data_IF_396090185940
#
_entry.id   IF_396090185940
#
_cell.length_a   1.000
_cell.length_b   1.000
_cell.length_c   1.000
_cell.angle_alpha   90.00
_cell.angle_beta   90.00
_cell.angle_gamma   90.00
#
_symmetry.space_group_name_H-M   'P 1'
#
loop_
_entity.id
_entity.type
_entity.pdbx_description
1 polymer ?
#
# COMPACT_ATOMS: atom_id res chain seq x y z
N UNK A 1 -24.47 16.68 -2.95
CA UNK A 1 -23.72 16.10 -4.50
C UNK A 1 -22.28 15.89 -3.97
N UNK A 2 -21.81 15.02 -3.76
CA UNK A 2 -20.72 14.44 -3.80
C UNK A 2 -19.64 14.41 -5.42
N UNK A 3 -18.66 15.00 -5.49
CA UNK A 3 -18.40 14.61 -6.64
C UNK A 3 -17.65 12.90 -6.89
N UNK A 4 -18.60 12.53 -8.14
CA UNK A 4 -18.29 10.90 -8.22
C UNK A 4 -17.00 10.95 -8.59
N UNK A 5 -16.20 10.71 -7.86
CA UNK A 5 -14.20 9.82 -8.55
C UNK A 5 -14.64 9.30 -9.20
N UNK A 6 -13.41 9.66 -10.73
CA UNK A 6 -13.83 9.06 -11.68
C UNK A 6 -12.47 7.35 -11.59
N UNK A 7 -12.52 6.95 -12.89
CA UNK A 7 -11.58 5.87 -13.40
C UNK A 7 -10.43 6.49 -13.22
N UNK A 8 -9.93 7.38 -14.03
CA UNK A 8 -8.85 8.63 -13.85
C UNK A 8 -8.59 8.97 -12.42
N UNK A 9 -9.10 9.14 -11.28
CA UNK A 9 -8.74 9.80 -10.61
C UNK A 9 -8.28 9.07 -9.53
N UNK A 10 -8.95 7.52 -9.36
CA UNK A 10 -8.54 6.47 -8.75
C UNK A 10 -7.30 5.96 -9.15
N UNK A 11 -7.07 6.07 -11.05
CA UNK A 11 -5.49 5.57 -11.29
C UNK A 11 -4.57 6.39 -10.66
N UNK A 12 -4.84 7.86 -10.62
CA UNK A 12 -4.10 8.70 -10.27
C UNK A 12 -3.43 7.95 -8.70
N UNK A 13 -4.26 8.44 -8.05
CA UNK A 13 -4.07 8.00 -6.52
C UNK A 13 -3.41 6.41 -6.35
N UNK A 14 -3.13 5.45 -7.07
CA UNK A 14 -2.67 4.31 -7.03
C UNK A 14 -1.33 4.61 -7.41
N UNK A 15 -1.18 5.49 -8.90
CA UNK A 15 0.24 5.60 -9.12
C UNK A 15 1.22 6.66 -7.91
N UNK A 16 0.37 7.69 -7.78
CA UNK A 16 0.71 8.80 -6.54
C UNK A 16 1.24 8.24 -5.51
N UNK A 17 0.13 7.41 -4.83
CA UNK A 17 0.64 6.67 -3.87
C UNK A 17 2.05 5.52 -3.78
N UNK A 18 1.87 4.57 -4.97
CA UNK A 18 3.07 4.07 -5.13
C UNK A 18 4.08 4.80 -5.28
N UNK A 19 4.31 6.19 -5.58
CA UNK A 19 5.22 7.00 -5.93
C UNK A 19 5.94 7.25 -5.10
N UNK A 20 4.67 8.10 -3.97
CA UNK A 20 5.10 8.01 -2.57
C UNK A 20 5.62 7.03 -1.73
N UNK A 21 4.98 5.93 -1.74
CA UNK A 21 5.54 4.92 -1.22
C UNK A 21 7.12 4.66 -1.17
N UNK A 22 7.25 4.34 -2.89
CA UNK A 22 8.94 4.27 -3.18
C UNK A 22 9.49 5.05 -2.56
N UNK A 23 9.54 6.80 -3.01
CA UNK A 23 10.18 7.80 -2.41
C UNK A 23 10.33 7.61 -0.99
N UNK A 24 9.49 7.40 0.00
CA UNK A 24 9.95 7.01 1.33
C UNK A 24 10.77 5.71 1.40
N UNK A 25 10.55 4.40 1.11
CA UNK A 25 11.39 3.54 1.23
C UNK A 25 12.77 3.79 0.40
N UNK A 26 12.77 4.41 -0.79
CA UNK A 26 14.38 5.07 -0.99
C UNK A 26 14.68 6.22 0.27
N UNK A 27 14.40 6.99 0.65
CA UNK A 27 14.88 7.50 2.01
C UNK A 27 14.95 6.86 2.76
N UNK A 28 14.23 5.69 3.21
CA UNK A 28 14.58 5.28 4.88
C UNK A 28 15.61 3.44 3.99
N UNK A 29 15.65 3.46 2.84
CA UNK A 29 17.57 2.93 2.50
C UNK A 29 18.27 3.69 2.58
N UNK A 30 18.38 4.92 2.43
CA UNK A 30 19.33 6.05 2.24
C UNK A 30 20.22 5.85 3.78
N UNK A 31 19.14 6.11 4.60
CA UNK A 31 19.23 6.31 6.13
C UNK A 31 19.66 5.53 6.89
N UNK A 32 19.54 4.24 6.20
CA UNK A 32 19.62 2.77 7.01
C UNK A 32 21.06 2.54 6.56
N UNK A 33 21.68 2.73 5.33
CA UNK A 33 22.85 2.62 4.60
C UNK A 33 24.05 3.58 5.21
N UNK A 34 23.54 4.89 5.38
CA UNK A 34 24.17 5.67 6.48
C UNK A 34 24.50 5.33 8.18
N UNK A 35 23.56 4.73 8.52
CA UNK A 35 23.36 3.73 9.79
C UNK A 35 24.72 2.67 9.68
N UNK A 36 24.98 2.03 8.59
CA UNK A 36 25.28 0.38 8.44
C UNK A 36 26.09 0.17 9.30
N UNK A 37 27.35 0.72 10.09
CA UNK A 37 27.94 0.15 10.88
C UNK A 37 27.33 -0.17 12.41
N UNK A 38 26.32 0.66 12.67
CA UNK A 38 25.96 0.74 13.82
C UNK A 38 24.50 -0.59 13.71
N UNK A 39 23.94 -0.60 12.33
CA UNK A 39 22.88 -1.68 12.27
C UNK A 39 23.50 -2.98 12.06
N UNK A 40 24.89 -3.09 12.11
CA UNK A 40 25.82 -4.69 11.83
C UNK A 40 25.83 -5.16 13.46
N UNK A 41 25.69 -4.19 14.75
CA UNK A 41 25.64 -4.91 15.98
C UNK A 41 24.60 -5.05 16.85
N UNK A 42 23.31 -4.78 15.98
CA UNK A 42 22.22 -4.81 16.04
C UNK A 42 21.78 -6.73 16.25
N UNK A 43 20.99 -6.85 17.23
CA UNK A 43 20.30 -8.31 16.81
C UNK A 43 19.34 -8.40 15.67
N UNK A 44 19.13 -8.92 15.52
CA UNK A 44 18.38 -9.90 14.01
C UNK A 44 16.97 -9.60 14.07
N UNK A 45 16.33 -9.47 15.36
CA UNK A 45 14.54 -9.30 15.22
C UNK A 45 15.12 -7.43 14.94
N UNK A 46 16.17 -6.84 15.49
CA UNK A 46 16.09 -4.87 15.29
C UNK A 46 16.34 -4.62 13.33
N UNK A 47 17.21 -5.82 13.26
CA UNK A 47 17.47 -5.86 11.58
C UNK A 47 15.86 -6.19 10.99
N UNK A 48 15.29 -6.87 11.47
CA UNK A 48 14.23 -7.34 10.63
C UNK A 48 13.50 -6.38 10.86
N UNK A 49 12.91 -5.68 11.99
CA UNK A 49 12.38 -4.59 12.35
C UNK A 49 12.62 -3.40 11.04
N UNK A 50 14.14 -3.23 10.73
CA UNK A 50 14.12 -2.12 10.25
C UNK A 50 13.78 -2.42 8.20
N UNK A 51 14.46 -3.76 8.15
CA UNK A 51 14.71 -3.96 6.96
C UNK A 51 13.00 -4.51 6.13
N UNK A 52 12.35 -5.13 6.84
CA UNK A 52 11.15 -5.49 6.41
C UNK A 52 10.19 -4.60 5.86
N UNK A 53 9.65 -3.37 6.75
CA UNK A 53 8.95 -1.90 6.03
C UNK A 53 9.43 -1.51 5.02
N UNK A 54 10.37 -1.15 5.25
CA UNK A 54 11.34 -0.65 3.76
C UNK A 54 11.22 -1.34 2.56
N UNK A 55 11.57 -2.24 3.23
CA UNK A 55 10.97 -4.03 1.39
C UNK A 55 9.52 -4.13 1.15
N UNK A 56 9.02 -3.77 2.19
CA UNK A 56 7.40 -4.11 1.77
C UNK A 56 6.69 -2.64 1.41
N UNK A 57 7.57 -1.64 1.87
CA UNK A 57 7.27 -0.06 1.03
C UNK A 57 7.68 -0.22 -0.29
N UNK A 58 8.31 -0.49 -0.69
CA UNK A 58 9.06 -0.36 -2.18
C UNK A 58 8.06 -1.55 -2.63
N UNK A 59 8.47 -2.76 -2.53
CA UNK A 59 7.40 -3.85 -3.07
C UNK A 59 6.15 -3.44 -3.05
N UNK A 60 5.04 -2.90 -2.20
CA UNK A 60 3.85 -2.29 -2.32
C UNK A 60 3.63 -1.40 -3.25
N UNK A 61 4.94 -0.36 -3.44
CA UNK A 61 4.82 1.11 -3.94
C UNK A 61 4.43 0.74 -5.40
N UNK A 62 5.86 0.03 -6.00
CA UNK A 62 5.83 -0.82 -7.36
C UNK A 62 4.43 -1.50 -7.62
N UNK A 63 3.56 -2.56 -6.40
CA UNK A 63 2.15 -3.08 -7.28
C UNK A 63 1.51 -2.14 -6.87
N UNK A 64 1.48 -0.91 -6.13
CA UNK A 64 0.44 0.34 -6.69
C UNK A 64 0.64 1.09 -7.57
N UNK A 65 1.98 1.05 -8.72
CA UNK A 65 2.01 1.81 -9.42
C UNK A 65 1.19 1.08 -10.62
N UNK A 66 1.99 -0.67 -10.95
CA UNK A 66 0.97 -1.11 -11.92
C UNK A 66 -0.07 -1.10 -11.36
N UNK A 67 -0.65 -1.41 -10.50
CA UNK A 67 -2.39 -1.34 -10.09
C UNK A 67 -3.15 -0.59 -10.77
N UNK A 68 -2.19 0.97 -10.48
CA UNK A 68 -2.11 2.10 -11.07
C UNK A 68 -2.60 1.93 -12.70
N UNK A 69 -1.49 1.30 -13.10
CA UNK A 69 -1.41 1.41 -14.85
C UNK A 69 -2.65 0.52 -15.60
N UNK A 70 -2.60 -0.86 -14.90
CA UNK A 70 -3.66 -2.04 -15.48
C UNK A 70 -4.95 -1.88 -14.80
N UNK A 71 -5.31 -0.87 -14.09
CA UNK A 71 -6.89 -0.35 -13.57
C UNK A 71 -8.02 -0.43 -14.53
N UNK A 72 -7.61 0.03 -15.76
CA UNK A 72 -8.56 -0.10 -16.60
C UNK A 72 -9.18 -1.50 -17.50
N UNK A 73 -7.80 -2.40 -17.19
CA UNK A 73 -8.02 -3.83 -17.91
C UNK A 73 -8.55 -4.75 -16.08
N UNK A 74 -8.23 -4.37 -15.47
CA UNK A 74 -8.61 -5.00 -14.23
C UNK A 74 -10.24 -4.95 -13.45
N UNK A 75 -10.85 -3.70 -14.02
CA UNK A 75 -12.11 -2.96 -13.88
C UNK A 75 -12.77 -3.83 -14.21
N UNK A 76 -12.79 -4.47 -15.63
CA UNK A 76 -13.13 -4.70 -17.00
C UNK A 76 -13.67 -6.38 -16.29
N UNK A 77 -12.71 -6.95 -15.71
CA UNK A 77 -12.95 -8.39 -14.89
C UNK A 77 -12.76 -8.75 -13.58
N UNK A 78 -13.29 -7.26 -13.09
CA UNK A 78 -13.80 -7.48 -11.69
C UNK A 78 -12.79 -6.99 -10.47
N UNK A 79 -11.09 -6.73 -11.03
CA UNK A 79 -10.43 -5.78 -10.46
C UNK A 79 -10.37 -7.34 -9.10
N UNK A 80 -10.29 -8.56 -8.74
CA UNK A 80 -10.18 -8.96 -7.55
C UNK A 80 -8.26 -9.07 -7.26
N UNK A 81 -7.39 -9.45 -8.47
CA UNK A 81 -5.95 -9.36 -7.89
C UNK A 81 -5.88 -8.04 -7.01
N UNK A 82 -6.44 -6.32 -7.58
CA UNK A 82 -6.01 -5.53 -7.07
C UNK A 82 -7.12 -5.06 -5.87
N UNK A 83 -7.74 -5.78 -5.22
CA UNK A 83 -8.29 -6.20 -3.97
C UNK A 83 -7.60 -6.87 -3.27
N UNK A 84 -7.12 -8.04 -3.79
CA UNK A 84 -5.87 -8.89 -3.11
C UNK A 84 -4.82 -8.36 -2.68
N UNK A 85 -4.34 -7.50 -3.68
CA UNK A 85 -3.14 -6.51 -3.37
C UNK A 85 -3.64 -5.56 -2.24
N UNK A 86 -4.35 -4.72 -2.50
CA UNK A 86 -4.86 -4.11 -1.17
C UNK A 86 -4.96 -4.37 0.04
N UNK A 87 -5.34 -6.04 -0.10
CA UNK A 87 -5.72 -6.25 1.12
C UNK A 87 -4.13 -7.12 1.85
N UNK A 88 -2.95 -7.53 0.92
CA UNK A 88 -2.20 -7.49 1.57
C UNK A 88 -1.29 -6.28 1.83
N UNK A 89 -1.75 -5.30 1.24
CA UNK A 89 -1.08 -3.98 1.77
C UNK A 89 -1.39 -3.60 2.99
N UNK A 90 -2.88 -4.11 3.75
CA UNK A 90 -3.54 -3.95 4.88
C UNK A 90 -2.19 -4.41 5.73
N UNK A 91 -2.51 -5.94 5.26
CA UNK A 91 -1.90 -7.07 6.28
C UNK A 91 -0.09 -6.52 6.71
N UNK A 92 0.86 -5.93 5.42
CA UNK A 92 1.90 -5.57 5.82
C UNK A 92 1.53 -4.02 6.47
N UNK A 93 0.79 -3.21 6.56
CA UNK A 93 1.06 -2.19 7.02
C UNK A 93 0.58 -2.35 8.89
N UNK A 94 -0.32 -3.11 9.08
CA UNK A 94 -0.17 -4.14 10.17
C UNK A 94 0.68 -4.54 11.02
N UNK A 95 1.47 -5.78 10.31
CA UNK A 95 2.60 -6.06 10.80
C UNK A 95 3.50 -5.25 10.99
N UNK A 96 4.19 -4.02 10.08
CA UNK A 96 4.56 -2.82 10.53
C UNK A 96 4.11 -2.13 11.50
N UNK A 97 2.97 -1.85 11.82
CA UNK A 97 3.13 -1.09 13.09
C UNK A 97 3.44 -2.14 14.35
N UNK A 98 3.06 -3.29 14.43
CA UNK A 98 3.49 -4.07 15.45
C UNK A 98 4.83 -3.97 15.71
N UNK A 99 5.65 -4.17 14.53
CA UNK A 99 7.09 -4.89 14.44
C UNK A 99 7.52 -3.22 15.34
N UNK A 100 7.11 -1.82 14.81
CA UNK A 100 7.60 -1.24 15.27
C UNK A 100 7.26 -0.47 16.77
N UNK A 101 6.04 -0.89 16.82
CA UNK A 101 5.52 -0.57 18.43
C UNK A 101 5.97 -1.89 19.27
N UNK A 102 6.74 -3.13 18.76
CA UNK A 102 7.18 -3.78 19.98
C UNK A 102 9.06 -3.45 19.97
N UNK A 103 10.02 -2.79 19.14
CA UNK A 103 10.82 -2.60 19.18
C UNK A 103 11.50 -0.80 19.94
N UNK A 104 10.61 -0.17 19.18
CA UNK A 104 10.59 1.28 19.23
C UNK A 104 10.44 2.17 20.48
N UNK A 105 9.53 1.69 21.31
CA UNK A 105 9.08 1.75 22.17
C UNK A 105 7.75 3.05 22.20
N UNK A 106 7.12 3.51 23.43
CA UNK A 106 6.14 4.61 23.05
C UNK A 106 6.46 5.55 22.13
N UNK A 107 7.14 6.56 22.26
CA UNK A 107 7.17 7.72 21.47
C UNK A 107 7.59 7.89 20.84
N UNK A 108 8.76 7.02 19.79
CA UNK A 108 8.89 7.16 18.22
C UNK A 108 7.79 5.96 17.90
N UNK A 109 7.10 5.35 18.19
CA UNK A 109 5.92 4.34 17.87
C UNK A 109 4.69 5.38 17.47
N UNK A 110 4.51 6.32 18.51
CA UNK A 110 3.22 7.32 18.42
C UNK A 110 3.62 7.49 16.79
N UNK A 111 4.38 8.27 16.53
CA UNK A 111 4.57 9.03 14.87
C UNK A 111 4.12 8.31 13.53
N UNK A 112 5.06 7.11 13.86
CA UNK A 112 4.38 5.15 12.76
C UNK A 112 3.02 5.06 13.12
N UNK A 113 2.63 4.88 14.63
CA UNK A 113 1.41 4.69 14.59
C UNK A 113 0.62 5.53 13.64
N UNK A 114 0.44 6.86 13.54
CA UNK A 114 -0.43 7.71 13.16
C UNK A 114 -0.16 7.81 11.19
N UNK A 115 1.25 7.29 10.85
CA UNK A 115 1.40 7.29 9.84
C UNK A 115 1.10 5.98 9.32
N UNK A 116 0.89 4.93 9.55
CA UNK A 116 -0.20 3.83 9.45
C UNK A 116 -1.37 3.74 9.41
N UNK A 117 -1.57 4.39 10.57
CA UNK A 117 -3.49 4.85 10.32
C UNK A 117 -3.86 5.53 9.42
N UNK A 118 -3.21 6.25 8.98
CA UNK A 118 -3.01 7.16 8.21
C UNK A 118 -2.95 6.40 6.29
N UNK A 119 -1.73 5.51 6.55
CA UNK A 119 -1.81 4.52 5.45
C UNK A 119 -2.82 3.53 5.06
N UNK A 120 -3.76 2.90 6.35
CA UNK A 120 -4.91 2.11 6.21
C UNK A 120 -6.03 2.88 5.86
N UNK A 121 -5.96 4.15 6.39
CA UNK A 121 -7.53 4.89 6.28
C UNK A 121 -7.08 4.99 4.08
N UNK A 122 -6.37 5.44 3.81
CA UNK A 122 -6.19 5.64 2.38
C UNK A 122 -6.39 4.04 1.77
N UNK A 123 -5.80 3.27 2.22
CA UNK A 123 -5.98 1.81 1.59
C UNK A 123 -7.36 1.41 1.19
N UNK A 124 -8.07 1.47 2.76
CA UNK A 124 -9.22 1.19 3.00
C UNK A 124 -10.49 2.03 2.10
N UNK A 125 -9.91 3.55 2.03
CA UNK A 125 -10.62 4.18 0.48
C UNK A 125 -10.43 3.82 -0.46
N UNK A 126 -9.64 3.63 -0.86
CA UNK A 126 -9.14 2.39 -2.40
C UNK A 126 -9.86 1.43 -2.43
N UNK A 127 -10.10 0.65 -1.36
CA UNK A 127 -10.40 -0.97 -1.84
C UNK A 127 -12.10 -0.52 -1.99
N UNK A 128 -12.83 0.80 -0.84
CA UNK A 128 -14.08 0.67 -1.06
C UNK A 128 -14.43 1.21 -2.30
N UNK A 129 -13.82 2.34 -2.49
CA UNK A 129 -14.06 3.24 -4.44
C UNK A 129 -13.67 1.74 -5.22
N UNK A 130 -12.82 1.04 -5.02
CA UNK A 130 -12.22 -0.17 -6.11
C UNK A 130 -13.71 -0.88 -6.09
N UNK A 131 -13.90 -1.53 -4.93
CA UNK A 131 -15.09 -2.37 -5.09
C UNK A 131 -16.52 -1.51 -5.92
N UNK A 132 -16.48 -0.68 -5.36
CA UNK A 132 -17.76 0.14 -6.17
C UNK A 132 -17.57 0.47 -7.76
N UNK A 133 -16.74 0.92 -7.95
CA UNK A 133 -15.82 1.18 -9.36
C UNK A 133 -16.36 -0.32 -9.99
N UNK A 134 -15.22 -1.21 -9.49
CA UNK A 134 -15.36 -3.00 -10.17
C UNK A 134 -17.08 -3.29 -10.41
N UNK A 135 -18.36 -2.60 -9.33
CA UNK A 135 -19.55 -3.58 -9.29
C UNK A 135 -20.02 -2.56 -10.41
N UNK A 136 -19.97 -1.12 -10.91
CA UNK A 136 -20.69 -0.35 -11.32
C UNK A 136 -19.99 -0.61 -13.01
N UNK A 137 -18.78 -0.91 -13.01
CA UNK A 137 -18.37 -1.48 -14.23
C UNK A 137 -18.80 -3.10 -14.88
N UNK A 138 -18.60 -3.86 -13.94
CA UNK A 138 -19.57 -5.26 -14.36
C UNK A 138 -21.21 -5.10 -14.96
N UNK A 139 -22.05 -3.71 -13.80
CA UNK A 139 -23.01 -4.12 -14.02
C UNK A 139 -23.23 -3.30 -15.50
N UNK A 140 -22.31 -2.61 -16.31
CA UNK A 140 -22.15 -1.69 -17.44
C UNK A 140 -21.92 -2.69 -18.61
N UNK A 141 -20.81 -3.78 -18.98
CA UNK A 141 -20.59 -4.64 -19.14
C UNK A 141 -20.71 -6.01 -18.50
N UNK A 142 -21.76 -6.67 -18.53
CA UNK A 142 -21.93 -8.13 -18.04
C UNK A 142 -21.04 -8.98 -18.74
N UNK A 143 -20.87 -9.95 -18.20
CA UNK A 143 -19.81 -11.21 -18.60
C UNK A 143 -20.86 -11.38 -19.41
N UNK A 144 -20.56 -11.61 -20.98
CA UNK A 144 -21.21 -12.54 -22.43
C UNK A 144 -21.55 -13.77 -21.13
N UNK A 145 -22.88 -13.95 -21.26
CA UNK A 145 -23.48 -15.43 -20.51
C UNK A 145 -22.68 -16.29 -21.75
N UNK A 146 -21.86 -17.37 -21.48
CA UNK A 146 -22.08 -18.30 -21.90
C UNK A 146 -23.00 -19.27 -22.42
N UNK A 147 -23.24 -19.35 -23.27
CA UNK A 147 -24.79 -19.90 -23.31
C UNK A 147 -24.62 -21.65 -24.02
#
# INVERSE_FOLDING_TARGET
MGMRETEGSLRAYFIVGGLIALVMGLRDISTATKLGSMLDELPVSWKLAIWFPILGRMGLGIAYILAGIQLKSALQTGAGWIQNLLLVGIGILVIDTILVASVLGSDLGRRDIISSCIGLAITAYLLANLRRLAAEAMAKNPPARVA
#
